data_IF_275070518213
#
_entry.id   IF_275070518213
#
_cell.length_a   1.000
_cell.length_b   1.000
_cell.length_c   1.000
_cell.angle_alpha   90.00
_cell.angle_beta   90.00
_cell.angle_gamma   90.00
#
_symmetry.space_group_name_H-M   'P 1'
#
loop_
_entity.id
_entity.type
_entity.pdbx_description
1 polymer ?
#
# COMPACT_ATOMS: atom_id res chain seq x y z
N UNK A 1 15.38 -14.41 10.17
CA UNK A 1 16.60 -13.82 10.97
C UNK A 1 15.63 -14.55 12.36
N UNK A 2 14.46 -14.23 12.92
CA UNK A 2 14.32 -14.35 14.41
C UNK A 2 13.70 -15.95 13.94
N UNK A 3 12.91 -16.45 13.05
CA UNK A 3 12.30 -18.02 12.92
C UNK A 3 13.79 -18.78 12.84
N UNK A 4 15.00 -18.48 11.99
CA UNK A 4 15.98 -18.92 12.07
C UNK A 4 16.72 -19.25 13.13
N UNK A 5 16.94 -18.16 13.70
CA UNK A 5 17.51 -18.01 15.21
C UNK A 5 16.83 -18.92 16.70
N UNK A 6 15.08 -18.87 16.22
CA UNK A 6 14.97 -19.76 16.98
C UNK A 6 14.74 -21.39 16.40
N UNK A 7 15.38 -21.64 15.48
CA UNK A 7 15.59 -23.18 15.31
C UNK A 7 14.60 -23.77 14.45
N UNK A 8 13.60 -22.84 13.80
CA UNK A 8 12.37 -23.24 13.07
C UNK A 8 12.58 -23.47 11.63
N UNK A 9 12.18 -24.64 11.57
CA UNK A 9 12.06 -25.48 10.39
C UNK A 9 11.24 -24.75 9.73
N UNK A 10 10.18 -24.25 9.41
CA UNK A 10 9.23 -23.81 8.36
C UNK A 10 8.15 -22.92 9.34
N UNK A 11 8.21 -21.31 8.39
CA UNK A 11 7.76 -20.53 8.97
C UNK A 11 6.00 -20.49 8.05
N UNK A 12 5.07 -20.49 8.60
CA UNK A 12 4.06 -20.29 7.96
C UNK A 12 3.12 -18.93 8.45
N UNK A 13 2.74 -18.52 7.06
CA UNK A 13 2.85 -17.09 7.04
C UNK A 13 1.26 -16.99 6.33
N UNK A 14 0.14 -16.36 7.05
CA UNK A 14 -1.05 -16.17 6.88
C UNK A 14 -1.57 -14.62 6.05
N UNK A 15 -2.54 -15.35 5.59
CA UNK A 15 -3.30 -13.56 4.86
C UNK A 15 -2.63 -12.68 4.13
N UNK A 16 -1.27 -12.98 4.00
CA UNK A 16 -0.70 -11.81 2.61
C UNK A 16 -0.15 -12.75 1.32
N UNK A 17 -0.10 -11.66 0.32
CA UNK A 17 0.57 -12.07 -0.92
C UNK A 17 1.82 -12.62 -0.99
N UNK A 18 2.43 -13.12 -1.46
CA UNK A 18 4.09 -13.59 -1.63
C UNK A 18 4.96 -12.59 -2.45
N UNK A 19 5.07 -11.44 -1.66
CA UNK A 19 5.62 -10.09 -2.30
C UNK A 19 7.35 -10.40 -2.80
N UNK A 20 7.85 -11.36 -1.67
CA UNK A 20 9.52 -11.44 -1.74
C UNK A 20 9.53 -12.94 -2.92
N UNK A 21 9.92 -13.04 -3.54
CA UNK A 21 10.84 -14.13 -4.27
C UNK A 21 11.61 -15.58 -3.15
N UNK A 22 10.66 -16.16 -3.36
CA UNK A 22 11.17 -17.36 -2.43
C UNK A 22 12.51 -17.91 -2.82
N UNK A 23 13.60 -18.23 -2.36
CA UNK A 23 14.92 -18.28 -2.41
C UNK A 23 14.69 -20.07 -1.84
N UNK A 24 14.98 -21.14 -3.17
CA UNK A 24 14.87 -22.38 -2.86
C UNK A 24 16.15 -22.84 -2.01
N UNK A 25 17.07 -22.11 -2.07
CA UNK A 25 18.36 -22.07 -1.62
C UNK A 25 18.51 -21.89 -0.06
N UNK A 26 17.33 -21.06 0.96
CA UNK A 26 16.94 -20.53 2.28
C UNK A 26 17.18 -21.51 3.07
N UNK A 27 17.76 -21.76 4.36
CA UNK A 27 17.78 -22.50 4.97
C UNK A 27 16.42 -22.64 5.48
N UNK A 28 15.54 -21.59 5.30
CA UNK A 28 14.10 -21.25 6.25
C UNK A 28 13.19 -21.44 5.01
N UNK A 29 12.50 -22.69 5.31
CA UNK A 29 10.91 -22.69 4.54
C UNK A 29 10.11 -21.91 4.73
N UNK A 30 9.37 -21.10 3.84
CA UNK A 30 7.72 -20.48 4.24
C UNK A 30 7.09 -20.82 3.22
N UNK A 31 5.82 -20.88 4.21
CA UNK A 31 4.73 -21.85 3.41
C UNK A 31 3.66 -20.27 3.81
N UNK A 32 3.72 -19.75 2.30
CA UNK A 32 2.27 -18.73 2.28
C UNK A 32 0.65 -19.12 2.47
N UNK A 33 -0.28 -19.14 3.03
CA UNK A 33 -1.58 -19.41 3.19
C UNK A 33 -2.30 -18.19 2.85
N UNK A 34 -3.01 -18.33 1.83
CA UNK A 34 -3.52 -16.94 1.25
C UNK A 34 -5.36 -17.37 2.04
N UNK A 35 -5.65 -16.44 2.40
CA UNK A 35 -7.10 -16.07 3.24
C UNK A 35 -8.58 -15.78 1.96
N UNK A 36 -9.26 -16.60 1.28
CA UNK A 36 -9.42 -16.28 0.78
C UNK A 36 -11.13 -15.92 1.75
N UNK A 37 -11.42 -14.13 1.89
CA UNK A 37 -12.61 -14.70 2.61
C UNK A 37 -14.33 -13.83 1.48
N UNK A 38 -15.08 -14.94 1.93
CA UNK A 38 -15.94 -15.30 1.11
C UNK A 38 -17.04 -13.99 1.67
N UNK A 39 -18.08 -13.25 0.61
CA UNK A 39 -19.27 -12.50 0.89
C UNK A 39 -20.14 -13.07 0.14
N UNK A 40 -20.98 -11.63 -0.15
CA UNK A 40 -21.77 -11.53 -0.61
C UNK A 40 -21.85 -11.06 -2.21
N UNK A 41 -21.36 -11.85 -2.85
CA UNK A 41 -21.26 -11.43 -4.49
C UNK A 41 -22.21 -11.14 -4.71
N UNK A 42 -23.57 -11.44 -5.22
CA UNK A 42 -24.40 -11.05 -5.64
C UNK A 42 -24.88 -9.41 -5.43
N UNK A 43 -24.86 -9.43 -3.79
CA UNK A 43 -25.17 -7.95 -3.28
C UNK A 43 -24.16 -6.63 -3.83
N UNK A 44 -23.16 -7.77 -4.09
CA UNK A 44 -21.79 -6.40 -4.69
C UNK A 44 -22.06 -5.77 -6.12
N UNK A 45 -22.53 -7.06 -7.08
CA UNK A 45 -22.60 -6.93 -7.86
C UNK A 45 -23.83 -5.95 -8.44
N UNK A 46 -25.25 -6.40 -7.62
CA UNK A 46 -26.56 -5.38 -7.85
C UNK A 46 -26.25 -4.36 -7.08
N UNK A 47 -25.70 -3.88 -6.52
CA UNK A 47 -25.16 -2.57 -5.74
C UNK A 47 -24.23 -1.62 -7.10
N UNK A 48 -23.42 -2.35 -7.55
CA UNK A 48 -23.13 -1.40 -8.90
C UNK A 48 -23.78 -1.30 -10.02
N UNK A 49 -24.68 -2.37 -10.25
CA UNK A 49 -25.58 -2.04 -11.49
C UNK A 49 -27.03 -0.83 -10.89
N UNK A 50 -27.09 -1.29 -9.77
CA UNK A 50 -28.16 0.44 -8.74
C UNK A 50 -27.36 1.29 -9.02
N UNK A 51 -26.05 1.65 -9.08
CA UNK A 51 -24.83 2.93 -8.61
C UNK A 51 -24.83 3.48 -10.04
N UNK A 52 -24.07 2.30 -11.47
CA UNK A 52 -23.45 3.03 -12.52
C UNK A 52 -24.25 2.67 -13.57
N UNK A 53 -24.54 3.22 -14.67
CA UNK A 53 -24.98 2.85 -16.06
C UNK A 53 -23.70 2.29 -16.91
N UNK A 54 -24.41 0.86 -17.73
CA UNK A 54 -23.33 0.58 -18.71
C UNK A 54 -22.01 1.10 -19.28
N UNK A 55 -22.29 2.42 -19.46
CA UNK A 55 -21.56 3.28 -20.45
C UNK A 55 -20.35 3.72 -19.52
N UNK A 56 -20.35 3.80 -18.09
CA UNK A 56 -19.60 4.10 -16.94
C UNK A 56 -18.27 2.83 -16.92
N UNK A 57 -16.89 3.76 -17.24
CA UNK A 57 -15.56 2.76 -17.04
C UNK A 57 -15.72 2.55 -15.60
N UNK A 58 -15.38 1.16 -15.04
CA UNK A 58 -15.14 0.90 -13.65
C UNK A 58 -13.63 0.32 -13.26
N UNK A 59 -12.86 0.91 -12.57
CA UNK A 59 -11.94 0.24 -12.43
C UNK A 59 -11.37 -0.68 -10.88
N UNK A 60 -11.88 -2.18 -11.22
CA UNK A 60 -11.94 -2.65 -9.53
C UNK A 60 -10.59 -3.35 -8.83
N UNK A 61 -10.10 -2.90 -7.53
CA UNK A 61 -9.43 -3.00 -7.15
C UNK A 61 -9.61 -3.84 -5.67
N UNK A 62 -9.18 -4.65 -4.44
CA UNK A 62 -9.25 -4.85 -3.89
C UNK A 62 -8.06 -5.35 -2.82
N UNK A 63 -8.49 -5.66 -1.54
CA UNK A 63 -7.03 -6.96 -0.99
C UNK A 63 -7.22 -8.21 -1.69
N UNK A 64 -5.99 -8.86 -0.83
CA UNK A 64 -5.93 -10.30 -1.43
C UNK A 64 -7.04 -11.40 -0.49
N UNK A 65 -7.55 -10.80 0.07
CA UNK A 65 -8.35 -11.63 0.74
C UNK A 65 -9.72 -11.46 -0.29
N UNK A 66 -10.24 -10.53 -0.67
CA UNK A 66 -11.32 -10.96 -1.86
C UNK A 66 -11.37 -10.53 -3.05
N UNK A 67 -9.84 -10.80 -3.55
CA UNK A 67 -9.51 -11.09 -4.91
C UNK A 67 -10.41 -12.07 -6.04
N UNK A 68 -10.40 -13.10 -5.56
CA UNK A 68 -11.33 -14.08 -5.76
C UNK A 68 -12.89 -13.62 -6.32
N UNK A 69 -13.31 -13.17 -5.84
CA UNK A 69 -14.73 -12.57 -5.57
C UNK A 69 -15.01 -11.36 -6.57
N UNK A 70 -13.67 -10.54 -6.39
CA UNK A 70 -13.51 -9.20 -7.26
C UNK A 70 -13.86 -9.76 -8.50
N UNK A 71 -12.88 -10.50 -9.24
CA UNK A 71 -12.63 -11.08 -10.16
C UNK A 71 -13.66 -12.05 -10.82
N UNK A 72 -14.51 -12.40 -9.81
CA UNK A 72 -15.50 -13.04 -10.68
C UNK A 72 -16.64 -12.07 -10.63
N UNK A 73 -17.06 -11.23 -9.85
CA UNK A 73 -17.74 -9.88 -10.33
C UNK A 73 -17.44 -9.03 -11.09
N UNK A 74 -16.40 -8.94 -11.68
CA UNK A 74 -15.46 -7.96 -12.92
C UNK A 74 -16.15 -9.22 -13.82
N UNK A 75 -16.00 -10.37 -14.26
CA UNK A 75 -16.68 -11.03 -15.33
C UNK A 75 -18.22 -11.14 -15.23
N UNK A 76 -18.66 -11.18 -14.15
CA UNK A 76 -20.22 -11.01 -14.59
C UNK A 76 -20.95 -9.92 -14.88
N UNK A 77 -20.25 -8.77 -14.46
CA UNK A 77 -20.63 -7.44 -14.93
C UNK A 77 -20.16 -6.96 -16.57
N UNK A 78 -18.97 -7.71 -16.33
CA UNK A 78 -18.40 -7.47 -18.34
C UNK A 78 -19.26 -8.59 -18.85
N UNK A 79 -20.19 -9.55 -18.82
CA UNK A 79 -21.09 -10.32 -19.59
C UNK A 79 -22.97 -9.50 -19.49
N UNK A 80 -22.49 -9.10 -18.80
CA UNK A 80 -24.01 -8.08 -18.86
C UNK A 80 -23.78 -6.60 -19.38
N UNK A 81 -22.10 -6.22 -20.33
CA UNK A 81 -22.25 -5.01 -20.94
C UNK A 81 -21.45 -3.76 -19.96
N UNK A 82 -20.98 -4.08 -18.84
CA UNK A 82 -20.64 -3.09 -18.47
C UNK A 82 -19.06 -2.92 -18.55
N UNK A 83 -18.34 -1.64 -18.46
CA UNK A 83 -16.59 -1.34 -19.45
C UNK A 83 -15.84 -1.56 -17.69
N UNK A 84 -15.44 -3.13 -17.78
CA UNK A 84 -14.67 -2.92 -16.20
C UNK A 84 -13.51 -3.23 -16.35
N UNK A 85 -12.61 -2.60 -16.17
CA UNK A 85 -11.27 -3.12 -15.42
C UNK A 85 -10.47 -3.94 -14.71
N UNK A 86 -9.97 -4.69 -14.57
CA UNK A 86 -9.35 -5.07 -13.20
C UNK A 86 -7.61 -4.96 -13.55
N UNK A 87 -7.18 -3.74 -12.62
CA UNK A 87 -5.41 -3.97 -12.95
C UNK A 87 -4.64 -4.22 -12.20
N UNK A 88 -3.11 -4.66 -12.85
CA UNK A 88 -2.39 -5.47 -12.56
C UNK A 88 -1.17 -4.47 -11.54
N UNK A 89 -0.54 -4.77 -10.97
CA UNK A 89 0.69 -4.03 -10.32
C UNK A 89 1.65 -5.16 -10.03
N UNK A 90 2.64 -5.57 -10.75
CA UNK A 90 2.90 -6.86 -10.62
C UNK A 90 3.87 -6.60 -8.66
N UNK A 91 4.71 -7.40 -8.66
CA UNK A 91 3.78 -8.88 -8.36
C UNK A 91 2.87 -9.15 -8.12
N UNK A 92 1.60 -8.20 -7.51
CA UNK A 92 0.62 -8.64 -7.33
C UNK A 92 -0.77 -9.22 -8.16
N UNK A 93 -1.34 -9.78 -7.73
CA UNK A 93 -2.46 -10.28 -8.19
C UNK A 93 -3.67 -9.37 -8.90
N UNK A 94 -4.21 -9.67 -9.93
CA UNK A 94 -4.86 -8.51 -10.86
C UNK A 94 -5.99 -8.27 -9.87
N UNK A 95 -5.98 -6.50 -10.25
CA UNK A 95 -7.19 -5.76 -8.92
C UNK A 95 -7.01 -5.78 -7.48
N UNK A 96 -5.21 -6.70 -7.15
CA UNK A 96 -4.57 -6.27 -5.70
C UNK A 96 -3.89 -5.01 -5.49
N UNK A 97 -3.78 -4.15 -4.44
CA UNK A 97 -3.69 -2.95 -3.84
C UNK A 97 -2.75 -3.12 -2.48
N UNK A 98 -2.07 -2.89 -2.31
CA UNK A 98 -1.56 -2.50 -1.29
C UNK A 98 -1.48 -1.14 -0.83
N UNK A 99 -1.56 -0.62 0.55
CA UNK A 99 -1.50 0.57 1.04
C UNK A 99 -0.09 1.15 0.82
N UNK A 100 0.85 0.93 0.72
CA UNK A 100 2.21 1.49 -0.11
C UNK A 100 1.83 1.14 -1.89
N UNK A 101 0.90 0.35 -2.15
CA UNK A 101 0.98 -0.14 -3.59
C UNK A 101 0.05 0.33 -4.37
N UNK A 102 -0.41 1.24 -5.43
CA UNK A 102 -1.83 1.24 -6.41
C UNK A 102 -0.97 1.44 -7.27
N UNK A 103 -1.62 0.61 -8.05
CA UNK A 103 -1.58 1.35 -10.20
C UNK A 103 -2.49 3.07 -10.20
N UNK A 104 -1.63 3.41 -11.26
CA UNK A 104 -2.59 4.18 -12.08
C UNK A 104 -3.32 3.87 -12.86
N UNK A 105 -4.56 4.04 -12.80
CA UNK A 105 -5.79 3.82 -13.41
C UNK A 105 -6.21 4.33 -14.80
N UNK A 106 -5.78 3.72 -16.18
CA UNK A 106 -6.16 4.57 -17.04
C UNK A 106 -7.58 4.17 -17.53
N UNK A 107 -8.04 4.82 -18.25
CA UNK A 107 -9.09 4.87 -18.93
C UNK A 107 -10.69 4.44 -18.25
N UNK A 108 -10.48 4.92 -16.76
CA UNK A 108 -11.26 4.67 -15.87
C UNK A 108 -12.13 5.79 -15.54
N UNK A 109 -13.67 5.59 -15.18
CA UNK A 109 -14.29 6.92 -15.06
C UNK A 109 -14.66 6.84 -13.29
N UNK A 110 -14.51 6.06 -12.65
CA UNK A 110 -14.95 5.57 -11.19
C UNK A 110 -13.99 4.38 -10.73
N UNK A 111 -12.95 3.88 -9.60
CA UNK A 111 -12.82 3.01 -9.20
C UNK A 111 -13.75 2.77 -8.31
N UNK A 112 -13.47 1.50 -7.94
CA UNK A 112 -14.56 0.79 -6.71
C UNK A 112 -12.90 0.14 -6.04
N UNK A 113 -13.69 0.13 -4.77
CA UNK A 113 -12.23 -0.83 -3.80
C UNK A 113 -13.51 -1.50 -3.41
N UNK A 114 -13.16 -3.28 -3.18
CA UNK A 114 -14.41 -4.23 -2.27
C UNK A 114 -13.03 -4.86 -1.26
N UNK A 115 -13.72 -4.28 -0.41
CA UNK A 115 -12.95 -4.43 1.17
C UNK A 115 -13.42 -3.32 2.12
N UNK A 116 -12.86 -3.82 3.39
CA UNK A 116 -13.31 -2.89 4.51
C UNK A 116 -12.01 -1.99 4.72
N UNK A 117 -12.30 -0.85 6.08
CA UNK A 117 -11.10 0.19 5.94
C UNK A 117 -11.25 1.10 4.85
N UNK A 118 -10.37 1.82 5.07
CA UNK A 118 -10.01 3.30 3.93
C UNK A 118 -8.56 2.78 3.84
N UNK A 119 -7.54 2.48 4.22
CA UNK A 119 -6.13 2.42 4.38
C UNK A 119 -5.73 2.18 2.83
N UNK A 120 -6.44 1.05 2.45
CA UNK A 120 -5.98 0.59 1.10
C UNK A 120 -6.41 1.65 -0.46
N UNK A 121 -7.32 1.87 -0.03
CA UNK A 121 -8.46 2.78 -0.98
C UNK A 121 -7.25 4.01 -1.29
N UNK A 122 -6.96 4.48 0.03
CA UNK A 122 -6.23 5.86 0.17
C UNK A 122 -5.28 5.20 -0.61
N UNK A 123 -4.34 4.80 -0.72
CA UNK A 123 -3.11 4.59 -1.95
C UNK A 123 -3.80 4.61 -3.08
N UNK A 124 -4.83 4.01 -3.95
CA UNK A 124 -5.47 4.49 -5.14
C UNK A 124 -5.66 5.98 -5.01
N UNK A 125 -6.65 6.66 -4.20
CA UNK A 125 -7.18 7.77 -4.42
C UNK A 125 -5.66 8.19 -4.53
N UNK A 126 -4.43 8.74 -3.89
CA UNK A 126 -3.71 9.30 -3.62
C UNK A 126 -2.59 8.93 -5.53
N UNK A 127 -2.44 7.92 -5.77
CA UNK A 127 -2.34 7.54 -7.18
C UNK A 127 -3.03 8.20 -8.26
N UNK A 128 -4.53 8.30 -7.66
CA UNK A 128 -5.57 8.46 -9.16
C UNK A 128 -5.84 9.93 -8.81
N UNK A 129 -5.71 11.27 -8.49
CA UNK A 129 -6.72 12.21 -7.67
C UNK A 129 -7.96 13.07 -8.41
N UNK A 130 -8.09 12.45 -9.59
CA UNK A 130 -9.04 12.90 -10.79
C UNK A 130 -10.42 12.01 -10.81
N UNK A 131 -10.06 10.65 -10.17
CA UNK A 131 -10.89 9.48 -9.83
C UNK A 131 -12.32 9.41 -9.19
N UNK A 132 -13.18 9.37 -9.56
CA UNK A 132 -14.46 9.06 -8.42
C UNK A 132 -14.20 7.67 -7.82
N UNK A 133 -13.68 7.71 -6.05
CA UNK A 133 -13.66 6.82 -5.45
C UNK A 133 -14.38 6.46 -4.79
N UNK A 134 -14.98 5.10 -4.86
CA UNK A 134 -16.07 4.44 -4.26
C UNK A 134 -15.50 3.12 -3.46
N UNK A 135 -16.35 2.70 -2.26
CA UNK A 135 -15.81 1.41 -1.21
C UNK A 135 -17.15 0.66 -0.86
N UNK A 136 -16.98 -0.32 -1.52
CA UNK A 136 -17.90 -1.50 -0.97
C UNK A 136 -17.09 -2.06 0.43
N UNK A 137 -17.98 -2.13 1.50
CA UNK A 137 -17.69 -2.81 2.55
C UNK A 137 -18.49 -4.20 2.70
N UNK A 138 -17.88 -5.40 2.63
CA UNK A 138 -18.70 -6.44 2.39
C UNK A 138 -19.20 -6.98 3.64
N UNK A 139 -19.21 -6.63 4.83
CA UNK A 139 -19.10 -6.71 6.31
C UNK A 139 -20.72 -6.13 6.35
N UNK A 140 -20.26 -4.85 5.93
CA UNK A 140 -21.94 -3.72 6.27
C UNK A 140 -22.52 -4.02 5.19
N UNK A 141 -22.57 -4.33 3.94
CA UNK A 141 -22.90 -3.84 2.45
C UNK A 141 -23.03 -2.42 2.59
N UNK A 142 -21.91 -1.96 3.24
CA UNK A 142 -22.51 -0.24 2.90
C UNK A 142 -21.49 0.38 1.19
N UNK A 143 -22.11 1.05 0.83
CA UNK A 143 -21.18 1.60 -0.70
C UNK A 143 -21.24 2.81 -0.74
N UNK A 144 -20.20 3.39 -0.11
CA UNK A 144 -19.61 4.75 0.04
C UNK A 144 -19.24 5.29 -1.24
N UNK A 145 -19.24 6.43 -1.80
CA UNK A 145 -18.06 7.67 -1.85
C UNK A 145 -17.46 7.88 -1.42
N UNK A 146 -16.11 7.50 -1.06
CA UNK A 146 -14.50 8.52 -0.55
C UNK A 146 -13.97 9.54 -1.42
N UNK A 147 -13.59 10.05 -0.40
CA UNK A 147 -12.78 11.68 -0.69
C UNK A 147 -11.96 11.70 -0.35
N UNK A 148 -10.79 11.95 -0.67
CA UNK A 148 -8.67 12.39 -0.11
C UNK A 148 -8.56 13.52 -0.04
N UNK A 149 -8.45 14.13 0.52
CA UNK A 149 -7.53 16.01 0.95
C UNK A 149 -6.65 16.03 0.12
N UNK A 150 -6.33 15.84 -0.76
CA UNK A 150 -5.49 16.11 -1.62
C UNK A 150 -4.39 17.53 -1.24
N UNK A 151 -5.28 18.58 -1.44
CA UNK A 151 -4.93 20.03 -0.91
C UNK A 151 -4.41 20.02 0.44
N UNK A 152 -4.74 19.19 1.61
CA UNK A 152 -4.33 18.99 2.88
C UNK A 152 -2.88 18.52 2.40
N UNK A 153 -2.98 17.25 2.03
CA UNK A 153 -1.61 16.35 2.49
C UNK A 153 -0.75 16.70 1.53
N UNK A 154 -0.63 17.78 0.60
CA UNK A 154 0.50 18.44 -0.46
C UNK A 154 1.18 19.33 0.66
N UNK A 155 -0.37 20.16 1.49
CA UNK A 155 0.60 21.33 2.17
C UNK A 155 0.69 21.11 3.57
N UNK A 156 0.60 19.68 3.73
CA UNK A 156 1.19 19.35 5.26
C UNK A 156 2.61 18.64 4.55
N UNK A 157 2.94 18.15 3.78
CA UNK A 157 4.24 17.22 3.18
C UNK A 157 5.23 18.70 2.43
N UNK A 158 4.52 19.89 2.12
CA UNK A 158 5.26 20.86 1.62
C UNK A 158 6.06 21.54 2.65
N UNK A 159 5.15 21.92 3.71
CA UNK A 159 5.53 22.26 5.00
C UNK A 159 6.87 21.33 5.73
N UNK A 160 6.67 20.19 5.97
CA UNK A 160 7.60 19.50 6.19
C UNK A 160 8.84 19.39 5.50
N UNK A 161 8.69 19.44 4.00
CA UNK A 161 9.85 19.77 3.00
C UNK A 161 10.65 20.78 3.30
N UNK A 162 9.78 22.33 3.85
CA UNK A 162 10.41 23.41 3.96
C UNK A 162 10.82 23.34 5.02
N UNK A 163 10.02 22.71 6.66
CA UNK A 163 11.23 22.51 7.69
C UNK A 163 12.73 22.27 7.42
N UNK A 164 11.92 20.93 6.84
CA UNK A 164 13.55 19.79 6.42
C UNK A 164 14.76 20.75 6.19
N UNK A 165 14.33 22.17 4.81
CA UNK A 165 15.25 22.86 4.21
C UNK A 165 15.90 23.73 5.40
N UNK A 166 16.03 23.86 6.19
CA UNK A 166 16.70 24.58 7.19
C UNK A 166 17.27 23.57 8.22
N UNK A 167 16.93 21.77 8.02
CA UNK A 167 17.54 20.72 9.24
C UNK A 167 18.89 21.35 8.70
N UNK A 168 20.19 21.10 10.05
CA UNK A 168 21.24 20.62 9.49
C UNK A 168 21.83 19.17 9.80
N UNK A 169 20.81 18.75 10.44
CA UNK A 169 21.33 16.95 11.14
C UNK A 169 19.99 16.10 10.85
N UNK A 170 20.40 15.22 9.93
CA UNK A 170 19.02 14.32 9.11
C UNK A 170 19.79 12.70 10.61
N UNK A 171 18.65 12.32 10.96
CA UNK A 171 18.36 10.58 10.81
C UNK A 171 18.16 10.17 9.83
N UNK A 172 18.88 9.08 9.44
CA UNK A 172 18.85 8.26 7.99
C UNK A 172 18.03 7.27 9.00
N UNK A 173 16.64 7.20 8.58
CA UNK A 173 16.01 5.77 8.86
C UNK A 173 16.07 4.55 7.86
N UNK A 174 17.15 3.35 8.47
CA UNK A 174 16.97 2.38 7.53
C UNK A 174 16.12 1.30 8.30
N UNK A 175 14.31 1.05 7.66
CA UNK A 175 14.01 -0.12 7.99
C UNK A 175 14.87 -1.75 7.96
N UNK A 176 14.94 -1.59 9.34
CA UNK A 176 14.97 -3.68 9.27
C UNK A 176 13.67 -4.88 9.49
N UNK A 177 12.71 -4.16 9.12
CA UNK A 177 11.42 -4.88 9.02
C UNK A 177 11.68 -5.96 7.70
N UNK A 178 11.67 -6.62 7.83
CA UNK A 178 11.43 -7.93 6.21
C UNK A 178 12.17 -6.82 5.02
N UNK A 179 11.66 -6.61 3.88
CA UNK A 179 12.75 -6.02 3.09
C UNK A 179 12.22 -4.43 2.52
N UNK A 180 11.48 -4.22 4.01
CA UNK A 180 11.05 -2.57 3.61
C UNK A 180 12.15 -1.55 3.54
N UNK A 181 13.03 -1.94 4.01
CA UNK A 181 14.74 -1.07 4.01
C UNK A 181 15.77 -1.19 2.57
N UNK A 182 16.54 -0.30 2.53
CA UNK A 182 17.23 -0.36 0.91
C UNK A 182 18.44 0.18 1.17
N UNK A 183 19.60 -0.18 1.41
CA UNK A 183 20.86 -0.02 1.86
C UNK A 183 21.64 1.17 1.19
N UNK A 184 21.46 0.85 -0.70
CA UNK A 184 21.61 1.46 -1.85
C UNK A 184 20.45 2.73 -1.57
N UNK A 185 19.49 2.79 -1.35
CA UNK A 185 18.72 4.30 -0.86
C UNK A 185 19.70 5.16 -0.14
N UNK A 186 19.96 4.23 1.08
CA UNK A 186 20.76 4.57 2.51
C UNK A 186 21.98 5.83 2.07
N UNK A 187 23.20 4.78 1.41
CA UNK A 187 24.53 5.20 0.65
C UNK A 187 23.74 6.32 -0.31
N UNK A 188 22.52 6.35 -0.36
CA UNK A 188 22.47 7.57 -2.03
C UNK A 188 21.79 8.81 -1.55
N UNK A 189 21.17 8.76 -0.65
CA UNK A 189 20.85 9.47 0.22
C UNK A 189 21.46 10.62 1.07
N UNK A 190 22.06 9.47 1.68
CA UNK A 190 23.79 10.01 3.08
C UNK A 190 24.61 10.74 1.75
N UNK A 191 24.76 10.16 0.84
CA UNK A 191 26.10 10.67 -0.08
C UNK A 191 25.13 12.60 -0.33
N UNK A 192 23.74 12.52 -0.98
CA UNK A 192 23.44 13.72 -1.17
C UNK A 192 23.07 14.83 -0.14
N UNK A 193 22.62 14.42 1.24
CA UNK A 193 22.58 15.15 1.89
C UNK A 193 24.22 15.60 2.41
N UNK A 194 25.42 14.91 2.35
CA UNK A 194 26.57 15.13 2.37
C UNK A 194 27.02 16.21 1.59
N UNK A 195 26.79 16.06 0.18
CA UNK A 195 26.93 17.11 -0.98
C UNK A 195 26.35 18.43 -0.11
N UNK A 196 25.37 18.41 0.41
CA UNK A 196 24.57 19.43 0.65
C UNK A 196 24.88 20.12 1.99
N UNK A 197 26.21 19.81 2.81
CA UNK A 197 26.67 20.24 3.59
C UNK A 197 26.03 19.71 4.84
N UNK A 198 24.84 18.96 5.00
CA UNK A 198 24.01 18.24 5.74
C UNK A 198 24.71 17.13 7.01
N UNK A 199 24.77 17.29 8.24
CA UNK A 199 25.12 16.29 8.93
C UNK A 199 24.21 15.21 8.76
N UNK A 200 24.82 13.42 8.72
CA UNK A 200 24.06 12.62 8.70
C UNK A 200 24.50 11.50 9.66
N UNK A 201 22.92 11.09 10.31
CA UNK A 201 23.48 9.58 11.32
C UNK A 201 22.50 8.80 10.68
N UNK A 202 23.40 7.31 10.13
CA UNK A 202 22.47 6.45 9.67
C UNK A 202 22.16 5.83 10.85
N UNK A 203 20.35 5.52 11.07
CA UNK A 203 19.75 4.79 12.22
C UNK A 203 19.07 3.27 11.97
N UNK A 204 19.13 2.57 11.99
CA UNK A 204 18.66 1.08 12.13
C UNK A 204 17.16 0.68 12.74
N UNK A 205 16.00 0.89 12.26
CA UNK A 205 14.92 0.68 13.23
C UNK A 205 14.30 -0.17 12.72
N UNK A 206 13.65 -1.17 13.10
CA UNK A 206 12.43 -2.53 12.68
C UNK A 206 11.17 -1.74 12.64
N UNK A 207 10.75 -0.93 13.76
CA UNK A 207 9.68 -0.19 14.04
C UNK A 207 10.02 1.20 14.17
N UNK A 208 9.47 2.26 13.52
CA UNK A 208 9.34 3.42 13.76
C UNK A 208 7.52 4.14 14.18
N UNK A 209 7.91 4.91 14.82
CA UNK A 209 6.95 5.45 15.56
C UNK A 209 7.66 6.77 16.37
N UNK A 210 6.88 7.45 16.63
CA UNK A 210 7.04 9.13 17.48
C UNK A 210 7.95 9.30 18.86
N UNK A 211 7.62 8.41 19.87
CA UNK A 211 7.96 7.92 20.96
C UNK A 211 9.52 7.25 20.78
N UNK A 212 10.10 7.17 19.90
CA UNK A 212 11.14 6.10 19.50
C UNK A 212 12.13 7.79 18.64
N UNK A 213 11.58 8.13 18.16
CA UNK A 213 12.40 9.59 17.36
C UNK A 213 12.52 10.55 18.57
N UNK A 214 11.56 10.80 19.14
CA UNK A 214 11.73 11.95 20.17
C UNK A 214 13.22 11.28 20.90
N UNK A 215 13.51 10.31 21.31
CA UNK A 215 14.60 9.86 22.29
C UNK A 215 15.99 10.19 21.46
N UNK A 216 16.13 11.16 19.66
CA UNK A 216 16.99 11.55 19.33
C UNK A 216 17.22 12.51 19.42
N UNK A 217 17.23 13.75 20.24
CA UNK A 217 17.49 15.10 20.50
C UNK A 217 18.42 16.43 19.91
N UNK A 218 19.29 15.29 19.18
CA UNK A 218 20.62 15.73 18.38
C UNK A 218 20.45 16.04 17.15
N UNK A 219 19.26 15.75 16.18
CA UNK A 219 18.67 15.55 15.16
C UNK A 219 17.61 16.72 14.73
N UNK A 220 17.35 17.17 13.56
CA UNK A 220 16.75 18.33 13.59
C UNK A 220 15.54 18.01 12.52
N UNK A 221 16.18 16.23 11.59
CA UNK A 221 14.54 16.05 10.83
C UNK A 221 15.51 14.20 10.60
N UNK A 222 14.33 14.00 10.00
CA UNK A 222 14.44 12.10 9.50
C UNK A 222 14.23 12.02 8.35
N UNK A 223 14.78 10.72 7.25
CA UNK A 223 14.96 10.69 6.63
C UNK A 223 14.04 9.23 6.44
N UNK A 224 13.12 8.33 6.42
CA UNK A 224 12.88 7.11 6.03
C UNK A 224 13.00 6.50 5.04
N UNK A 225 13.91 5.23 5.09
CA UNK A 225 14.13 4.28 4.23
C UNK A 225 13.13 3.01 4.41
N UNK A 226 11.50 2.99 4.68
CA UNK A 226 10.80 1.74 5.30
C UNK A 226 9.69 2.08 4.59
N UNK A 227 8.57 1.43 5.32
CA UNK A 227 7.08 2.20 4.38
C UNK A 227 6.89 2.85 4.17
N UNK A 228 6.52 3.62 2.88
CA UNK A 228 6.17 4.80 2.70
C UNK A 228 4.75 5.48 3.19
N UNK A 229 3.97 4.28 3.54
CA UNK A 229 2.99 5.07 4.56
C UNK A 229 3.22 5.43 6.08
N UNK A 230 4.32 5.47 6.29
CA UNK A 230 4.99 6.42 8.01
C UNK A 230 5.00 8.02 7.55
N UNK A 231 5.10 8.17 6.57
CA UNK A 231 5.73 9.87 6.56
C UNK A 231 4.67 10.59 5.32
#
# INVERSE_FOLDING_TARGET
>A
LTATALGVDLLVHYGHSCLVPMDLNSGLKVLYIFVDIKIDSLHFIETLKLNFPVSTKLGLVSTIQFIATLQAAARELQKEGYIVTVPQFKPLSPGEILGCTAPVLKCVDSVIYLGDGRFHLEAAMIANPKLKAYKYDPYSKKFTQEYYEHEEMRTVRQKHISDAQLAGKFGIIMGTLGRQGSSTVVSHLEERLKLANRQTTVILLSEIFPMKLDLFTRLDAFVQIACPRLS
#
